data_IF_143254281383
#
_entry.id   IF_143254281383
#
_cell.length_a   1.000
_cell.length_b   1.000
_cell.length_c   1.000
_cell.angle_alpha   90.00
_cell.angle_beta   90.00
_cell.angle_gamma   90.00
#
_symmetry.space_group_name_H-M   'P 1'
#
loop_
_entity.id
_entity.type
_entity.pdbx_description
1 polymer ?
#
# COMPACT_ATOMS: atom_id res chain seq x y z
N UNK A 1 -14.46 -1.71 -20.54
CA UNK A 1 -14.11 0.31 -20.83
C UNK A 1 -13.27 0.34 -19.79
N UNK A 2 -12.30 1.17 -20.40
CA UNK A 2 -10.81 1.38 -19.47
C UNK A 2 -10.96 2.60 -19.22
N UNK A 3 -10.72 1.87 -17.32
CA UNK A 3 -10.86 2.61 -16.07
C UNK A 3 -9.74 4.13 -16.39
N UNK A 4 -9.07 4.31 -17.21
CA UNK A 4 -7.69 5.23 -17.22
C UNK A 4 -8.12 6.59 -17.75
N UNK A 5 -9.39 6.57 -18.39
CA UNK A 5 -9.76 8.50 -19.40
C UNK A 5 -9.87 8.83 -18.21
N UNK A 6 -10.17 9.41 -16.77
CA UNK A 6 -10.94 10.17 -16.16
C UNK A 6 -9.60 10.80 -15.86
N UNK A 7 -9.29 12.38 -16.40
CA UNK A 7 -8.09 13.11 -16.11
C UNK A 7 -7.78 13.80 -14.79
N UNK A 8 -8.64 13.33 -13.45
CA UNK A 8 -8.31 13.36 -11.91
C UNK A 8 -7.63 12.38 -11.73
N UNK A 9 -7.93 11.10 -12.15
CA UNK A 9 -7.04 9.70 -11.59
C UNK A 9 -5.84 9.72 -12.11
N UNK A 10 -5.99 9.74 -13.47
CA UNK A 10 -4.50 9.55 -14.26
C UNK A 10 -3.46 10.32 -13.85
N UNK A 11 -3.38 11.27 -13.39
CA UNK A 11 -2.24 12.25 -12.42
C UNK A 11 -2.10 11.42 -10.95
N UNK A 12 -2.71 11.21 -10.97
CA UNK A 12 -2.16 10.20 -9.36
C UNK A 12 -2.01 9.18 -9.47
N UNK A 13 -2.24 8.35 -10.55
CA UNK A 13 -1.72 6.86 -11.35
C UNK A 13 -0.57 6.85 -11.82
N UNK A 14 -0.14 8.36 -12.71
CA UNK A 14 1.12 8.72 -12.77
C UNK A 14 2.14 9.08 -12.08
N UNK A 15 2.02 10.25 -11.09
CA UNK A 15 2.69 10.28 -10.42
C UNK A 15 3.29 9.68 -9.75
N UNK A 16 2.42 8.23 -9.35
CA UNK A 16 2.56 6.90 -8.39
C UNK A 16 2.99 5.93 -8.97
N UNK A 17 4.23 5.18 -9.35
CA UNK A 17 5.12 4.13 -9.33
C UNK A 17 5.52 3.69 -10.90
N UNK A 18 6.65 4.41 -11.22
CA UNK A 18 7.35 3.35 -11.89
C UNK A 18 8.68 2.49 -10.82
N UNK A 19 7.69 2.01 -9.46
CA UNK A 19 8.39 1.63 -8.39
C UNK A 19 7.91 0.23 -7.66
N UNK A 20 8.42 -1.24 -8.18
CA UNK A 20 8.30 -2.46 -8.14
C UNK A 20 7.85 -2.86 -6.38
N UNK A 21 8.24 -1.72 -5.27
CA UNK A 21 8.66 -2.32 -4.36
C UNK A 21 7.20 -1.52 -3.16
N UNK A 22 6.98 -0.29 -3.78
CA UNK A 22 5.95 0.13 -3.76
C UNK A 22 4.52 -0.45 -4.03
N UNK A 23 4.80 -0.78 -5.38
CA UNK A 23 3.27 -1.73 -5.93
C UNK A 23 3.45 -3.31 -5.16
N UNK A 24 4.41 -3.96 -4.50
CA UNK A 24 4.56 -5.10 -3.58
C UNK A 24 4.11 -4.93 -2.73
N UNK A 25 4.28 -3.59 -1.75
CA UNK A 25 3.84 -3.24 -0.73
C UNK A 25 2.06 -2.96 -0.66
N UNK A 26 1.39 -2.11 -1.35
CA UNK A 26 0.35 -1.90 -1.79
C UNK A 26 -0.66 -3.08 -2.36
N UNK A 27 0.11 -4.00 -2.95
CA UNK A 27 -0.96 -5.66 -2.98
C UNK A 27 -0.73 -6.54 -1.47
N UNK A 28 0.36 -6.44 -0.73
CA UNK A 28 0.39 -6.78 0.76
C UNK A 28 -1.15 -6.37 1.58
N UNK A 29 -1.21 -5.08 0.88
CA UNK A 29 -2.38 -4.40 2.43
C UNK A 29 -3.57 -4.88 2.33
N UNK A 30 -3.99 -5.87 0.90
CA UNK A 30 -5.16 -6.32 0.92
C UNK A 30 -4.95 -8.18 1.60
N UNK A 31 -4.16 -8.53 1.14
CA UNK A 31 -3.30 -9.96 2.39
C UNK A 31 -3.44 -9.56 3.63
N UNK A 32 -2.93 -8.79 4.35
CA UNK A 32 -2.71 -8.41 5.40
C UNK A 32 -4.26 -8.13 6.38
N UNK A 33 -5.24 -7.56 5.38
CA UNK A 33 -6.35 -7.27 5.63
C UNK A 33 -7.58 -8.95 5.85
N UNK A 34 -6.92 -9.89 4.53
CA UNK A 34 -7.64 -10.90 4.63
C UNK A 34 -6.95 -11.82 5.56
N UNK A 35 -5.51 -11.49 5.93
CA UNK A 35 -5.51 -12.29 7.38
C UNK A 35 -5.50 -12.08 8.32
N UNK A 36 -6.25 -10.42 8.81
CA UNK A 36 -6.71 -10.39 9.80
C UNK A 36 -8.21 -10.64 9.88
N UNK A 37 -8.60 -10.61 8.95
CA UNK A 37 -10.23 -11.45 8.79
C UNK A 37 -10.40 -13.21 9.20
N UNK A 38 -9.37 -13.60 8.48
CA UNK A 38 -9.48 -15.55 8.82
C UNK A 38 -8.72 -15.50 10.60
N UNK A 39 -7.77 -14.64 11.10
CA UNK A 39 -7.24 -14.94 11.91
C UNK A 39 -7.98 -14.49 13.12
N UNK A 40 -9.20 -13.40 12.91
CA UNK A 40 -9.73 -12.39 13.50
C UNK A 40 -8.76 -11.74 14.91
N UNK A 41 -9.60 -10.38 14.94
CA UNK A 41 -8.53 -9.20 15.52
C UNK A 41 -8.09 -10.01 16.63
N UNK A 42 -6.82 -10.13 17.06
CA UNK A 42 -5.79 -10.26 18.11
C UNK A 42 -4.33 -9.37 17.69
N UNK A 43 -3.76 -9.84 18.97
CA UNK A 43 -2.52 -8.90 19.09
C UNK A 43 -1.67 -9.08 18.39
N UNK A 44 -1.49 -9.98 17.84
CA UNK A 44 -0.72 -10.40 17.17
C UNK A 44 -1.42 -9.87 15.84
N UNK A 45 -2.30 -10.11 15.40
CA UNK A 45 -2.63 -9.40 13.97
C UNK A 45 -2.92 -7.42 13.99
N UNK A 46 -3.03 -7.48 14.75
CA UNK A 46 -3.15 -6.05 15.23
C UNK A 46 -1.36 -5.60 14.97
N UNK A 47 -0.63 -6.19 15.55
CA UNK A 47 1.18 -6.06 15.62
C UNK A 47 1.50 -6.01 14.06
N UNK A 48 0.94 -7.14 12.97
CA UNK A 48 1.36 -7.01 11.63
C UNK A 48 0.62 -6.06 11.10
N UNK A 49 -0.47 -5.52 11.45
CA UNK A 49 -1.26 -4.39 10.72
C UNK A 49 -0.41 -3.54 10.81
N UNK A 50 -0.28 -3.10 12.34
CA UNK A 50 1.02 -1.99 12.40
C UNK A 50 2.77 -1.95 11.75
N UNK A 51 2.93 -2.55 12.01
CA UNK A 51 4.34 -3.18 11.31
C UNK A 51 4.15 -2.46 9.72
N UNK A 52 3.00 -3.45 9.23
CA UNK A 52 2.88 -3.35 7.82
C UNK A 52 2.43 -1.71 7.15
N UNK A 53 2.20 -0.82 8.16
CA UNK A 53 2.10 0.68 8.00
C UNK A 53 2.95 1.15 8.11
N UNK A 54 3.75 1.00 9.38
CA UNK A 54 4.95 1.69 9.27
C UNK A 54 6.19 1.84 8.60
N UNK A 55 6.09 0.27 7.59
CA UNK A 55 6.81 -0.16 6.47
C UNK A 55 6.38 0.62 5.49
N UNK A 56 5.09 0.93 4.94
CA UNK A 56 4.54 1.68 4.04
C UNK A 56 4.82 2.92 3.95
N UNK A 57 4.64 3.43 5.30
CA UNK A 57 4.66 5.16 5.29
C UNK A 57 6.12 5.52 5.77
N UNK A 58 7.28 4.41 6.30
CA UNK A 58 8.44 4.88 5.80
C UNK A 58 9.13 5.25 4.71
N UNK A 59 8.79 4.27 4.03
CA UNK A 59 8.69 3.63 2.27
C UNK A 59 8.35 5.00 1.91
N UNK A 60 7.10 5.33 1.85
CA UNK A 60 6.62 6.77 1.32
C UNK A 60 7.63 7.91 1.60
N UNK A 61 7.48 8.17 2.51
CA UNK A 61 8.33 9.13 3.16
C UNK A 61 10.20 9.12 2.86
N UNK A 62 10.55 7.70 2.77
CA UNK A 62 12.22 7.78 2.03
C UNK A 62 11.81 8.15 0.50
N UNK A 63 11.08 7.62 -0.37
CA UNK A 63 11.21 7.85 -1.49
C UNK A 63 10.78 9.29 -1.45
N UNK A 64 9.53 9.97 -1.10
CA UNK A 64 9.43 11.39 -1.05
C UNK A 64 10.38 12.28 -0.65
N UNK A 65 11.29 12.08 0.05
CA UNK A 65 12.59 12.73 0.09
C UNK A 65 14.38 12.40 -0.80
N UNK A 66 13.85 11.53 -1.50
CA UNK A 66 14.83 10.90 -2.14
C UNK A 66 14.39 11.32 -3.88
N UNK A 67 13.20 11.55 -4.23
CA UNK A 67 12.47 11.79 -5.58
C UNK A 67 12.61 13.58 -5.63
#
# INVERSE_FOLDING_TARGET
MKLGELPFISYVFEAGADNRIFDSLLLLGPLVIGLVVILGRSFITESIAVAYIAVFVAYVLYQGTRG
#
